data_IF_818088333365
#
_entry.id   IF_818088333365
#
_cell.length_a   1.000
_cell.length_b   1.000
_cell.length_c   1.000
_cell.angle_alpha   90.00
_cell.angle_beta   90.00
_cell.angle_gamma   90.00
#
_symmetry.space_group_name_H-M   'P 1'
#
loop_
_entity.id
_entity.type
_entity.pdbx_description
1 polymer ?
#
# COMPACT_ATOMS: atom_id res chain seq x y z
N UNK A 1 9.51 -24.44 30.02
CA UNK A 1 9.76 -23.40 31.20
C UNK A 1 11.31 -22.96 30.20
N UNK A 2 12.43 -24.16 30.05
CA UNK A 2 14.14 -23.82 29.40
C UNK A 2 13.56 -22.92 28.34
N UNK A 3 12.69 -23.07 27.19
CA UNK A 3 12.76 -22.57 25.84
C UNK A 3 12.08 -21.09 26.48
N UNK A 4 11.15 -21.00 26.95
CA UNK A 4 10.79 -19.39 27.29
C UNK A 4 11.81 -18.36 28.03
N UNK A 5 12.63 -19.00 28.74
CA UNK A 5 13.68 -18.31 29.47
C UNK A 5 14.87 -17.68 28.55
N UNK A 6 15.44 -18.94 27.58
CA UNK A 6 16.26 -18.50 26.24
C UNK A 6 15.72 -17.56 25.12
N UNK A 7 14.70 -17.85 24.89
CA UNK A 7 14.01 -17.04 24.04
C UNK A 7 13.71 -15.46 24.62
N UNK A 8 13.67 -15.25 26.00
CA UNK A 8 13.28 -13.97 26.82
C UNK A 8 14.87 -13.14 26.82
N UNK A 9 16.35 -14.08 27.32
CA UNK A 9 17.30 -13.31 27.04
C UNK A 9 17.85 -12.90 25.73
N UNK A 10 17.15 -14.12 24.82
CA UNK A 10 18.25 -13.48 23.76
C UNK A 10 17.18 -11.93 22.71
N UNK A 11 15.55 -12.10 23.15
CA UNK A 11 14.80 -10.90 23.10
C UNK A 11 15.71 -9.66 23.73
N UNK A 12 15.63 -9.87 25.19
CA UNK A 12 16.52 -8.51 25.69
C UNK A 12 17.87 -8.09 25.28
N UNK A 13 18.43 -9.43 25.06
CA UNK A 13 19.96 -8.85 24.03
C UNK A 13 20.08 -8.07 23.09
N UNK A 14 19.03 -8.35 22.16
CA UNK A 14 18.57 -7.90 20.67
C UNK A 14 17.96 -6.26 20.84
N UNK A 15 17.53 -6.33 21.91
CA UNK A 15 16.72 -4.77 22.22
C UNK A 15 17.68 -3.95 22.51
N UNK A 16 18.71 -4.84 23.34
CA UNK A 16 19.53 -4.06 24.31
C UNK A 16 20.67 -3.25 22.76
N UNK A 17 21.18 -4.21 22.30
CA UNK A 17 21.79 -3.93 20.95
C UNK A 17 21.32 -3.13 20.09
N UNK A 18 19.64 -2.86 19.92
CA UNK A 18 19.13 -1.81 19.32
C UNK A 18 19.17 -0.41 19.79
N UNK A 19 18.79 -0.62 20.98
CA UNK A 19 18.70 0.38 22.06
C UNK A 19 20.08 1.33 22.00
N UNK A 20 21.66 0.46 21.56
CA UNK A 20 22.72 0.66 21.56
C UNK A 20 22.55 1.50 20.24
N UNK A 21 22.27 0.48 19.21
CA UNK A 21 22.46 1.62 17.94
C UNK A 21 21.32 2.66 17.61
N UNK A 22 20.39 2.91 18.42
CA UNK A 22 19.75 4.27 18.35
C UNK A 22 20.63 5.12 19.41
N UNK A 23 21.16 4.91 20.29
CA UNK A 23 22.07 5.42 21.31
C UNK A 23 23.08 6.15 20.19
N UNK A 24 23.84 5.29 19.73
CA UNK A 24 25.07 5.77 18.91
C UNK A 24 24.34 6.56 17.55
N UNK A 25 23.77 6.50 16.80
CA UNK A 25 23.14 6.96 15.75
C UNK A 25 22.79 8.11 16.20
N UNK A 26 21.94 8.40 17.10
CA UNK A 26 20.99 9.94 17.56
C UNK A 26 22.29 10.60 18.07
N UNK A 27 23.64 10.18 18.50
CA UNK A 27 24.70 11.16 18.71
C UNK A 27 25.28 11.27 17.34
N UNK A 28 25.54 10.85 16.66
CA UNK A 28 26.09 10.98 15.25
C UNK A 28 25.26 12.33 14.32
N UNK A 29 24.06 11.43 14.51
CA UNK A 29 22.78 12.33 13.54
C UNK A 29 23.18 14.44 13.92
N UNK A 30 23.21 14.26 15.43
CA UNK A 30 23.05 15.37 16.16
C UNK A 30 23.80 16.07 15.83
N UNK A 31 25.08 15.65 15.75
CA UNK A 31 26.67 16.14 15.24
C UNK A 31 26.37 16.61 14.15
N UNK A 32 26.34 15.83 12.82
CA UNK A 32 25.75 16.07 11.77
C UNK A 32 25.00 17.30 11.81
N UNK A 33 23.93 17.46 12.27
CA UNK A 33 22.98 18.57 12.19
C UNK A 33 23.43 19.60 12.70
N UNK A 34 23.96 19.57 13.86
CA UNK A 34 24.83 20.59 14.13
C UNK A 34 25.98 21.30 13.15
N UNK A 35 26.92 20.72 12.96
CA UNK A 35 27.36 21.15 11.65
C UNK A 35 26.90 21.39 10.52
N UNK A 36 25.92 20.81 9.97
CA UNK A 36 25.19 21.34 8.76
C UNK A 36 24.62 22.47 9.09
N UNK A 37 23.79 23.00 10.38
CA UNK A 37 23.31 24.24 10.27
C UNK A 37 24.27 25.00 10.60
N UNK A 38 25.73 25.15 11.30
CA UNK A 38 26.45 25.75 11.35
C UNK A 38 27.34 26.59 9.81
N UNK A 39 27.34 25.61 8.92
CA UNK A 39 27.25 25.98 7.46
C UNK A 39 26.39 26.22 6.84
N UNK A 40 24.91 26.23 6.79
CA UNK A 40 24.15 26.88 6.60
C UNK A 40 23.98 28.05 7.22
N UNK A 41 24.36 28.58 8.54
CA UNK A 41 24.34 30.22 8.70
C UNK A 41 25.46 30.66 8.25
N UNK A 42 26.46 30.13 8.28
CA UNK A 42 27.68 30.78 7.97
C UNK A 42 27.37 30.84 5.84
N UNK A 43 27.06 30.12 5.39
CA UNK A 43 26.59 30.13 3.56
C UNK A 43 25.30 31.41 3.72
N UNK A 44 24.59 31.46 5.02
CA UNK A 44 23.37 32.52 4.73
C UNK A 44 23.82 34.21 4.84
N UNK A 45 24.90 34.00 6.22
CA UNK A 45 25.51 35.13 6.36
C UNK A 45 26.69 35.90 5.12
N UNK A 46 27.27 35.19 4.52
CA UNK A 46 27.97 35.25 2.80
C UNK A 46 26.88 35.63 1.90
N UNK A 47 25.48 35.38 1.67
CA UNK A 47 24.29 35.69 0.78
C UNK A 47 23.68 36.71 1.52
N UNK A 48 24.06 37.09 2.98
CA UNK A 48 23.54 38.79 3.45
C UNK A 48 24.73 39.56 2.68
N UNK A 49 26.05 39.49 2.89
CA UNK A 49 27.04 40.22 2.45
C UNK A 49 27.12 40.58 1.10
N UNK A 50 26.70 39.15 0.34
CA UNK A 50 26.50 39.76 -1.42
C UNK A 50 25.75 40.36 -1.80
N UNK A 51 24.83 40.32 -1.44
CA UNK A 51 23.23 41.04 -1.48
C UNK A 51 23.46 42.85 -0.82
N UNK A 52 24.20 43.12 0.37
CA UNK A 52 24.92 44.38 0.66
C UNK A 52 25.77 44.84 -0.71
N UNK A 53 26.52 44.36 -0.76
CA UNK A 53 27.95 44.49 -1.65
C UNK A 53 26.83 44.97 -3.06
N UNK A 54 26.04 44.01 -3.88
CA UNK A 54 25.54 44.40 -4.77
C UNK A 54 24.49 45.40 -4.97
N UNK A 55 23.86 46.04 -3.55
CA UNK A 55 23.32 47.41 -3.88
C UNK A 55 24.11 48.22 -3.71
N UNK A 56 25.36 48.16 -3.26
CA UNK A 56 25.90 49.02 -3.23
C UNK A 56 26.77 49.22 -4.37
N UNK A 57 26.98 48.43 -5.27
CA UNK A 57 27.29 48.52 -6.89
C UNK A 57 26.22 49.22 -7.29
N UNK A 58 25.13 48.76 -7.73
CA UNK A 58 23.80 49.22 -7.82
C UNK A 58 23.58 50.67 -8.16
N UNK A 59 24.23 51.31 -6.89
CA UNK A 59 24.08 52.63 -6.52
C UNK A 59 25.19 53.19 -6.99
N UNK A 60 26.12 52.82 -7.75
CA UNK A 60 27.41 53.59 -8.55
C UNK A 60 26.97 54.43 -9.54
N UNK A 61 27.57 55.12 -9.88
CA UNK A 61 27.22 56.52 -11.04
C UNK A 61 28.12 56.04 -12.48
N UNK A 62 29.37 54.88 -12.08
CA UNK A 62 30.45 54.64 -12.70
C UNK A 62 29.95 52.96 -13.28
N UNK A 63 30.22 53.01 -14.75
CA UNK A 63 29.81 51.62 -15.49
C UNK A 63 30.46 50.57 -14.50
N UNK A 64 29.74 49.61 -14.08
CA UNK A 64 30.20 48.63 -13.51
C UNK A 64 29.79 47.08 -13.64
N UNK A 65 29.29 47.37 -14.64
CA UNK A 65 28.44 46.33 -15.76
C UNK A 65 29.14 44.96 -15.05
N UNK A 66 30.19 44.64 -15.34
CA UNK A 66 31.40 43.72 -15.41
C UNK A 66 31.31 43.01 -13.53
N UNK A 67 31.55 44.19 -12.92
CA UNK A 67 31.77 43.57 -11.60
C UNK A 67 30.10 42.82 -11.03
N UNK A 68 28.95 43.48 -11.39
CA UNK A 68 27.99 43.21 -10.87
C UNK A 68 27.38 41.56 -11.46
N UNK A 69 27.82 41.44 -12.65
CA UNK A 69 27.95 39.85 -13.29
C UNK A 69 28.70 39.06 -12.47
N UNK A 70 29.74 39.45 -12.16
CA UNK A 70 30.58 38.31 -11.82
C UNK A 70 30.44 38.16 -9.92
N UNK A 71 29.88 39.09 -9.46
CA UNK A 71 28.86 38.54 -8.27
C UNK A 71 27.79 38.05 -8.15
N UNK A 72 26.87 38.33 -8.84
CA UNK A 72 25.35 37.31 -9.44
C UNK A 72 25.93 36.21 -9.16
N UNK A 73 27.24 35.84 -10.43
CA UNK A 73 27.14 34.28 -10.59
C UNK A 73 28.21 33.96 -9.30
N UNK A 74 28.55 34.21 -8.41
CA UNK A 74 28.60 34.32 -7.21
C UNK A 74 28.22 33.88 -6.20
N UNK A 75 26.70 34.60 -6.21
CA UNK A 75 25.53 34.57 -5.80
C UNK A 75 25.42 33.90 -5.92
N UNK A 76 24.89 33.20 -6.99
CA UNK A 76 24.01 31.92 -7.72
C UNK A 76 24.46 31.03 -7.29
N UNK A 77 25.86 30.66 -7.26
CA UNK A 77 26.90 29.57 -6.22
C UNK A 77 26.80 29.49 -5.18
N UNK A 78 26.60 30.62 -4.23
CA UNK A 78 26.24 30.37 -2.95
C UNK A 78 24.98 29.89 -2.85
N UNK A 79 23.82 30.51 -3.30
CA UNK A 79 22.69 30.18 -3.19
C UNK A 79 22.01 28.65 -3.68
N UNK A 80 22.96 28.25 -4.20
CA UNK A 80 22.79 26.81 -4.43
C UNK A 80 23.32 26.21 -3.50
N UNK A 81 24.20 26.40 -2.63
CA UNK A 81 24.98 25.82 -2.21
C UNK A 81 24.35 25.46 -0.31
N UNK A 82 23.58 27.11 -0.40
CA UNK A 82 22.68 27.27 0.94
C UNK A 82 21.49 25.95 0.32
N UNK A 83 20.61 26.15 -0.70
CA UNK A 83 19.67 25.37 -0.83
C UNK A 83 20.04 23.42 -0.70
N UNK A 84 21.03 23.06 -0.60
CA UNK A 84 22.13 21.91 -0.42
C UNK A 84 22.21 21.64 0.55
N UNK A 85 22.63 22.62 1.24
CA UNK A 85 22.90 22.69 3.10
C UNK A 85 21.73 22.33 3.96
N UNK A 86 20.78 23.02 2.87
CA UNK A 86 19.48 23.20 3.93
C UNK A 86 18.30 21.67 3.74
N UNK A 87 18.72 21.20 2.17
CA UNK A 87 18.54 20.00 2.42
C UNK A 87 18.68 18.70 3.16
N UNK A 88 20.25 18.85 3.46
CA UNK A 88 20.64 18.23 4.44
C UNK A 88 20.79 18.37 5.60
N UNK A 89 20.60 19.51 6.72
CA UNK A 89 19.81 19.71 7.38
C UNK A 89 18.54 18.97 7.48
N UNK A 90 17.40 19.23 6.91
CA UNK A 90 16.54 18.70 7.13
C UNK A 90 16.40 17.12 6.89
N UNK A 91 16.90 16.41 6.01
CA UNK A 91 17.18 15.14 6.05
C UNK A 91 17.78 14.22 7.66
N UNK A 92 18.69 15.05 7.97
CA UNK A 92 19.34 14.72 9.08
C UNK A 92 18.49 15.22 10.50
N UNK A 93 17.33 16.44 10.38
CA UNK A 93 16.57 16.71 11.33
C UNK A 93 15.36 15.42 11.26
N UNK A 94 15.01 14.89 9.95
CA UNK A 94 13.93 13.46 9.97
C UNK A 94 14.48 12.09 10.38
N UNK A 95 16.12 12.17 9.89
CA UNK A 95 16.76 11.09 10.77
C UNK A 95 17.02 11.26 12.38
N UNK A 96 17.10 12.13 12.71
CA UNK A 96 17.09 11.90 14.53
C UNK A 96 15.90 12.11 14.50
N UNK A 97 14.45 12.44 14.08
CA UNK A 97 12.81 12.03 14.66
C UNK A 97 13.18 10.78 14.76
N UNK A 98 13.00 9.96 13.62
CA UNK A 98 12.93 8.68 13.59
C UNK A 98 13.71 7.72 14.39
N UNK A 99 14.99 8.10 14.88
CA UNK A 99 15.42 7.52 15.49
C UNK A 99 15.25 7.54 17.11
N UNK A 100 15.03 8.76 17.57
CA UNK A 100 14.02 8.88 18.76
C UNK A 100 12.74 8.11 18.93
N UNK A 101 12.05 8.26 17.87
CA UNK A 101 10.93 7.27 17.85
C UNK A 101 10.64 5.80 17.96
N UNK A 102 11.99 5.36 17.24
CA UNK A 102 12.63 3.95 17.51
C UNK A 102 13.14 3.63 18.93
N UNK A 103 13.57 4.75 19.33
CA UNK A 103 14.24 4.47 20.94
C UNK A 103 12.92 4.20 22.31
N UNK A 104 11.96 5.52 21.56
CA UNK A 104 11.31 5.46 22.73
C UNK A 104 10.45 3.88 22.46
N UNK A 105 10.04 3.33 21.27
CA UNK A 105 9.12 2.69 21.54
C UNK A 105 10.11 1.09 21.80
N UNK A 106 11.47 0.80 21.10
CA UNK A 106 12.36 -0.30 22.20
C UNK A 106 11.97 -0.06 23.42
N UNK A 107 12.39 0.67 24.52
CA UNK A 107 12.18 1.33 25.48
C UNK A 107 10.85 0.62 26.39
N UNK A 108 9.95 0.77 25.77
CA UNK A 108 8.64 0.35 26.18
C UNK A 108 8.95 -1.57 26.30
N UNK A 109 9.24 -1.78 24.35
CA UNK A 109 9.67 -3.39 24.51
C UNK A 109 10.11 -4.05 25.59
N UNK A 110 11.33 -3.39 26.01
CA UNK A 110 12.25 -3.60 26.67
C UNK A 110 11.31 -3.79 28.34
N UNK A 111 10.43 -3.12 28.91
CA UNK A 111 9.45 -3.16 29.67
C UNK A 111 8.47 -4.28 29.84
N UNK A 112 8.04 -4.74 28.39
CA UNK A 112 7.03 -5.52 28.52
C UNK A 112 7.87 -7.04 28.17
N UNK A 113 8.88 -7.11 27.97
CA UNK A 113 9.18 -8.60 27.47
C UNK A 113 9.20 -9.29 28.89
N UNK A 114 8.77 -9.02 29.89
CA UNK A 114 8.60 -9.82 31.20
C UNK A 114 7.46 -9.96 32.05
N UNK A 115 6.85 -8.72 30.62
CA UNK A 115 5.19 -9.20 31.51
C UNK A 115 4.43 -10.40 30.53
N UNK A 116 3.23 -11.34 31.64
CA UNK A 116 2.80 -12.11 31.11
C UNK A 116 1.70 -12.03 30.07
N UNK A 117 1.45 -10.58 30.09
CA UNK A 117 0.51 -10.32 29.13
C UNK A 117 1.48 -10.18 27.56
N UNK A 118 2.25 -9.85 27.36
CA UNK A 118 3.22 -9.82 26.06
C UNK A 118 3.79 -11.34 25.60
N UNK A 119 3.95 -12.36 26.55
CA UNK A 119 4.21 -13.68 26.29
C UNK A 119 2.84 -14.51 25.88
N UNK A 120 1.45 -14.05 26.56
CA UNK A 120 0.54 -14.14 26.01
C UNK A 120 0.26 -13.96 24.80
N UNK A 121 0.49 -12.50 23.90
CA UNK A 121 -0.07 -11.91 23.23
C UNK A 121 0.81 -12.27 22.05
N UNK A 122 2.35 -12.89 22.41
CA UNK A 122 2.92 -13.59 21.45
C UNK A 122 2.82 -15.36 21.30
N UNK A 123 1.94 -15.45 22.05
CA UNK A 123 1.70 -17.09 21.82
C UNK A 123 0.32 -16.85 20.96
N UNK A 124 -0.80 -16.01 21.26
CA UNK A 124 -1.97 -15.34 20.30
C UNK A 124 -1.24 -15.20 18.92
N UNK A 125 -0.14 -14.69 18.63
CA UNK A 125 0.16 -14.09 17.11
C UNK A 125 0.44 -15.18 16.85
N UNK A 126 1.13 -16.51 17.17
CA UNK A 126 1.59 -18.06 16.73
C UNK A 126 0.60 -18.38 15.73
N UNK A 127 -0.79 -18.29 16.29
CA UNK A 127 -2.42 -18.93 15.80
C UNK A 127 -2.56 -17.70 14.60
N UNK A 128 -2.32 -16.67 14.41
CA UNK A 128 -2.63 -15.62 13.75
C UNK A 128 -2.45 -15.57 12.28
N UNK A 129 -2.82 -15.70 10.99
CA UNK A 129 -2.58 -15.45 10.22
C UNK A 129 -1.89 -14.19 9.86
N UNK A 130 -0.64 -14.16 8.33
CA UNK A 130 0.14 -13.39 8.00
C UNK A 130 -0.31 -11.71 8.18
N UNK A 131 -1.38 -10.98 7.89
CA UNK A 131 -2.26 -9.83 7.69
C UNK A 131 -2.03 -9.84 9.27
N UNK A 132 -2.98 -10.53 10.30
CA UNK A 132 -3.48 -10.53 11.16
C UNK A 132 -1.85 -10.15 12.34
N UNK A 133 -1.09 -11.41 12.20
CA UNK A 133 0.58 -10.94 12.73
C UNK A 133 0.75 -9.88 12.57
N UNK A 134 1.13 -9.03 11.44
CA UNK A 134 1.21 -7.37 11.48
C UNK A 134 0.17 -6.91 11.80
N UNK A 135 -0.67 -6.74 12.11
CA UNK A 135 -1.95 -5.73 12.14
C UNK A 135 -1.84 -5.84 14.18
N UNK A 136 -1.59 -7.06 15.03
CA UNK A 136 -0.86 -7.16 16.06
C UNK A 136 0.21 -6.53 16.35
N UNK A 137 0.86 -7.16 15.70
CA UNK A 137 2.71 -5.98 15.75
C UNK A 137 2.64 -4.71 15.77
N UNK A 138 1.99 -4.19 14.75
CA UNK A 138 1.82 -2.56 14.56
C UNK A 138 1.15 -1.75 16.06
N UNK A 139 -0.30 -2.88 16.75
CA UNK A 139 -0.91 -2.20 18.16
C UNK A 139 -0.44 -2.32 18.50
N UNK A 140 0.52 -3.45 18.98
CA UNK A 140 1.43 -3.80 19.81
C UNK A 140 2.87 -2.25 20.57
N UNK A 141 3.05 -2.40 18.92
CA UNK A 141 3.93 -1.19 18.59
C UNK A 141 3.31 0.15 18.98
N UNK A 142 2.27 0.43 18.84
CA UNK A 142 1.00 2.14 19.02
C UNK A 142 0.98 2.23 20.36
N UNK A 143 1.21 0.79 21.12
CA UNK A 143 0.37 0.65 22.73
C UNK A 143 -1.34 0.52 22.51
N UNK A 144 -1.60 0.37 21.24
CA UNK A 144 -3.15 0.15 21.54
C UNK A 144 -4.01 -0.23 22.74
N UNK A 145 -4.39 0.47 23.54
CA UNK A 145 -5.12 0.80 24.56
C UNK A 145 -6.55 -0.63 24.53
N UNK A 146 -6.72 -1.26 23.33
CA UNK A 146 -7.58 -2.50 23.16
C UNK A 146 -7.09 -3.95 23.77
N UNK A 147 -5.80 -4.00 23.60
CA UNK A 147 -4.94 -4.92 23.91
C UNK A 147 -4.96 -5.12 25.23
N UNK A 148 -5.04 -4.13 26.09
CA UNK A 148 -4.32 -3.93 27.98
C UNK A 148 -5.97 -4.66 28.03
N UNK A 149 -6.92 -4.72 27.77
CA UNK A 149 -8.21 -5.42 28.92
C UNK A 149 -8.42 -6.49 28.14
N UNK A 150 -7.72 -7.56 27.14
CA UNK A 150 -8.61 -8.35 26.59
C UNK A 150 -7.82 -9.58 27.81
N UNK A 151 -8.90 -10.47 28.11
CA UNK A 151 -8.63 -11.97 28.78
C UNK A 151 -8.18 -13.35 28.14
N UNK A 152 -9.09 -13.31 26.74
CA UNK A 152 -9.20 -14.36 25.84
C UNK A 152 -8.68 -14.03 24.35
N UNK A 153 -8.11 -15.36 23.53
CA UNK A 153 -7.59 -15.41 22.27
C UNK A 153 -8.53 -14.59 21.31
N UNK A 154 -9.74 -14.77 21.27
CA UNK A 154 -11.30 -14.66 20.51
C UNK A 154 -11.00 -13.16 20.53
N UNK A 155 -10.83 -12.66 21.36
CA UNK A 155 -11.58 -11.16 21.53
C UNK A 155 -9.84 -10.40 20.52
N UNK A 156 -8.91 -11.14 21.17
CA UNK A 156 -7.32 -10.56 20.71
C UNK A 156 -7.64 -11.13 19.17
N UNK A 157 -8.17 -12.49 18.21
CA UNK A 157 -8.37 -12.44 17.27
C UNK A 157 -9.40 -11.48 16.55
N UNK A 158 -10.47 -11.40 17.06
CA UNK A 158 -11.50 -10.33 16.68
C UNK A 158 -10.83 -8.63 16.46
N UNK A 159 -10.44 -8.01 17.20
CA UNK A 159 -9.64 -6.84 16.95
C UNK A 159 -8.77 -6.71 16.23
N UNK A 160 -7.74 -7.65 16.34
CA UNK A 160 -6.62 -7.62 15.33
C UNK A 160 -7.21 -8.05 13.75
N UNK A 161 -8.17 -8.49 13.52
CA UNK A 161 -8.60 -8.99 12.39
C UNK A 161 -8.98 -7.95 11.74
N UNK A 162 -10.04 -6.77 12.96
CA UNK A 162 -10.46 -5.41 12.63
C UNK A 162 -9.74 -4.87 11.68
N UNK A 163 -7.96 -4.51 12.82
CA UNK A 163 -7.23 -4.16 12.54
C UNK A 163 -6.85 -4.23 11.08
N UNK A 164 -6.53 -5.71 10.95
CA UNK A 164 -6.03 -5.91 9.53
C UNK A 164 -6.52 -5.40 8.57
N UNK A 165 -8.37 -5.87 8.48
CA UNK A 165 -9.13 -5.55 7.50
C UNK A 165 -8.84 -3.40 7.47
N UNK A 166 -9.09 -3.06 8.48
CA UNK A 166 -8.91 -1.51 8.72
C UNK A 166 -7.62 -1.20 7.58
N UNK A 167 -6.75 -1.99 7.96
CA UNK A 167 -5.41 -1.09 7.33
C UNK A 167 -5.45 -1.90 5.67
N UNK A 168 -5.50 -2.74 5.28
CA UNK A 168 -6.01 -2.97 3.95
C UNK A 168 -7.00 -2.05 3.28
N UNK A 169 -8.07 -1.70 4.00
CA UNK A 169 -8.71 -0.75 3.29
C UNK A 169 -8.44 0.47 3.07
N UNK A 170 -7.55 1.01 4.38
CA UNK A 170 -7.00 2.23 3.79
C UNK A 170 -6.07 1.98 2.72
N UNK A 171 -4.99 0.89 2.56
CA UNK A 171 -3.88 0.79 1.85
C UNK A 171 -4.52 0.73 0.16
N UNK A 172 -6.00 0.22 0.01
CA UNK A 172 -6.76 -0.09 -1.34
C UNK A 172 -7.38 1.39 -1.80
N UNK A 173 -7.43 2.38 -0.34
CA UNK A 173 -8.84 3.40 -0.75
C UNK A 173 -7.60 4.49 -1.28
N UNK A 174 -6.76 4.27 -0.62
CA UNK A 174 -5.47 5.39 -0.91
C UNK A 174 -4.94 5.41 -2.53
N UNK A 175 -4.76 4.11 -2.98
CA UNK A 175 -4.16 3.66 -3.91
C UNK A 175 -5.17 3.54 -4.87
N UNK A 176 -6.21 3.62 -5.16
CA UNK A 176 -7.68 4.40 -6.29
C UNK A 176 -7.93 5.96 -5.57
N UNK A 177 -7.62 6.30 -4.79
CA UNK A 177 -7.66 8.04 -4.74
C UNK A 177 -6.77 8.45 -5.21
N UNK A 178 -5.61 8.04 -5.27
CA UNK A 178 -4.01 8.50 -5.66
C UNK A 178 -4.01 8.99 -7.18
N UNK A 179 -4.59 7.55 -7.85
CA UNK A 179 -5.14 8.01 -9.28
C UNK A 179 -6.54 8.31 -9.46
N UNK A 180 -7.00 9.20 -8.76
CA UNK A 180 -8.39 9.88 -9.36
C UNK A 180 -9.48 8.63 -9.87
N UNK A 181 -8.99 7.21 -9.50
CA UNK A 181 -10.32 6.46 -10.22
C UNK A 181 -10.81 6.20 -9.04
N UNK A 182 -12.07 7.21 -8.90
CA UNK A 182 -13.42 6.99 -8.36
C UNK A 182 -14.07 5.80 -8.97
N UNK A 183 -15.27 5.43 -8.37
CA UNK A 183 -16.24 4.83 -9.26
C UNK A 183 -16.57 5.32 -10.11
N UNK A 184 -16.80 6.54 -10.61
CA UNK A 184 -17.40 7.32 -11.40
C UNK A 184 -16.43 7.36 -12.72
N UNK A 185 -15.37 7.55 -12.35
CA UNK A 185 -14.00 7.62 -13.21
C UNK A 185 -14.33 6.19 -14.08
N UNK A 186 -14.55 5.20 -13.61
CA UNK A 186 -14.43 4.02 -14.50
C UNK A 186 -15.65 4.24 -15.78
N UNK A 187 -16.57 4.72 -15.33
CA UNK A 187 -17.67 5.14 -16.04
C UNK A 187 -17.64 6.17 -16.97
N UNK A 188 -16.73 7.13 -17.30
CA UNK A 188 -16.20 7.90 -17.87
C UNK A 188 -15.07 7.33 -18.76
N UNK A 189 -14.13 6.35 -18.05
CA UNK A 189 -13.80 6.01 -19.08
C UNK A 189 -14.08 5.14 -19.97
N UNK A 190 -14.82 4.61 -19.81
CA UNK A 190 -15.67 3.49 -20.72
C UNK A 190 -16.63 4.33 -22.01
N UNK A 191 -17.61 5.13 -21.47
CA UNK A 191 -18.16 6.44 -22.37
C UNK A 191 -17.85 7.15 -23.15
N UNK A 192 -16.26 7.50 -22.91
CA UNK A 192 -15.39 8.24 -24.14
C UNK A 192 -14.60 6.91 -25.04
N UNK A 193 -15.01 5.80 -24.72
CA UNK A 193 -14.29 4.56 -25.94
C UNK A 193 -15.38 4.33 -25.91
N UNK A 194 -16.95 4.45 -26.30
CA UNK A 194 -18.01 4.31 -27.03
C UNK A 194 -18.25 5.34 -28.31
N UNK A 195 -17.55 6.44 -28.34
CA UNK A 195 -17.59 7.12 -29.74
C UNK A 195 -17.81 6.50 -31.08
N UNK A 196 -17.76 5.17 -31.03
CA UNK A 196 -18.10 4.31 -32.09
C UNK A 196 -19.43 4.00 -32.34
N UNK A 197 -20.79 4.28 -32.22
CA UNK A 197 -21.54 3.38 -33.31
C UNK A 197 -22.13 2.40 -32.46
N UNK A 198 -23.12 2.48 -31.26
CA UNK A 198 -23.99 2.15 -31.07
C UNK A 198 -25.91 2.56 -29.92
N UNK A 199 -26.49 2.69 -30.29
CA UNK A 199 -27.49 3.75 -29.69
C UNK A 199 -28.38 2.66 -28.52
N UNK A 200 -27.75 2.50 -27.21
CA UNK A 200 -28.33 2.00 -26.28
C UNK A 200 -27.99 3.14 -25.35
N UNK A 201 -28.55 3.56 -24.22
CA UNK A 201 -28.15 4.31 -22.90
C UNK A 201 -27.43 3.41 -21.98
N UNK A 202 -25.77 3.23 -21.95
CA UNK A 202 -25.35 2.29 -21.05
C UNK A 202 -25.29 2.94 -20.01
N UNK A 203 -25.38 4.02 -19.49
CA UNK A 203 -24.77 5.36 -18.69
C UNK A 203 -25.30 4.90 -17.10
N UNK A 204 -26.58 4.12 -16.88
CA UNK A 204 -27.12 3.67 -15.75
C UNK A 204 -26.32 2.20 -15.18
N UNK A 205 -26.11 1.46 -16.19
CA UNK A 205 -25.58 0.00 -16.06
C UNK A 205 -24.18 -0.34 -15.46
N UNK A 206 -23.04 1.25 -15.56
CA UNK A 206 -22.20 0.85 -15.42
C UNK A 206 -21.61 1.10 -13.35
N UNK A 207 -22.68 2.27 -12.98
CA UNK A 207 -22.35 2.82 -11.87
C UNK A 207 -23.20 1.56 -10.93
N UNK A 208 -23.70 0.50 -11.62
CA UNK A 208 -24.66 -0.32 -10.39
C UNK A 208 -23.18 -1.67 -10.74
N UNK A 209 -22.06 -1.68 -11.40
CA UNK A 209 -21.46 -3.08 -11.32
C UNK A 209 -20.32 -3.28 -10.66
N UNK A 210 -19.59 -2.04 -9.73
CA UNK A 210 -18.12 -1.64 -9.18
C UNK A 210 -18.33 -2.40 -7.74
N UNK A 211 -17.63 -3.40 -7.63
CA UNK A 211 -17.79 -4.31 -6.12
C UNK A 211 -16.74 -3.23 -5.15
N UNK A 212 -17.61 -2.61 -4.21
CA UNK A 212 -16.98 -1.98 -2.68
C UNK A 212 -15.77 -3.61 -1.99
N UNK A 213 -14.72 -2.39 -1.61
CA UNK A 213 -13.88 -3.46 -0.68
C UNK A 213 -14.25 -4.27 0.80
N UNK A 214 -15.68 -3.79 1.26
CA UNK A 214 -15.98 -4.42 2.36
C UNK A 214 -17.04 -6.14 1.81
N UNK A 215 -17.69 -5.70 0.39
CA UNK A 215 -18.24 -6.80 0.11
C UNK A 215 -17.26 -8.18 -0.88
N UNK A 216 -16.25 -7.31 -0.98
CA UNK A 216 -14.89 -8.58 -1.57
C UNK A 216 -14.31 -9.12 -0.21
N UNK A 217 -14.21 -8.30 0.97
CA UNK A 217 -13.70 -8.56 1.90
C UNK A 217 -14.31 -9.32 2.92
N UNK A 218 -15.86 -9.42 2.62
CA UNK A 218 -16.76 -10.56 3.25
C UNK A 218 -16.82 -11.60 2.31
N UNK A 219 -16.75 -11.57 1.08
CA UNK A 219 -17.00 -12.85 -0.05
C UNK A 219 -15.85 -13.20 0.50
N UNK A 220 -14.45 -12.96 0.23
CA UNK A 220 -13.46 -13.90 0.60
C UNK A 220 -13.34 -14.52 2.21
N UNK A 221 -13.83 -13.99 3.25
CA UNK A 221 -14.07 -14.35 4.53
C UNK A 221 -15.08 -15.67 4.71
N UNK A 222 -15.91 -15.61 3.50
CA UNK A 222 -17.02 -16.85 3.45
C UNK A 222 -15.83 -18.00 2.38
N UNK A 223 -15.16 -17.09 1.56
CA UNK A 223 -14.61 -18.30 0.47
C UNK A 223 -13.75 -19.04 0.94
N UNK A 224 -13.22 -18.33 2.34
CA UNK A 224 -11.63 -18.82 3.52
C UNK A 224 -10.53 -19.64 2.26
N UNK A 225 -9.68 -18.48 1.18
CA UNK A 225 -8.82 -19.02 0.38
C UNK A 225 -7.60 -19.22 1.23
N UNK A 226 -7.25 -20.12 0.49
CA UNK A 226 -6.04 -20.80 0.99
C UNK A 226 -4.60 -20.26 0.20
N UNK A 227 -3.37 -20.02 1.37
CA UNK A 227 -1.99 -19.46 0.52
C UNK A 227 -1.58 -20.21 -0.41
N UNK A 228 -1.45 -19.57 -2.15
CA UNK A 228 -1.45 -20.29 -3.12
C UNK A 228 -1.87 -20.66 -3.88
N UNK A 229 -3.42 -20.36 -3.74
CA UNK A 229 -4.38 -20.28 -4.18
C UNK A 229 -4.32 -19.19 -5.32
N UNK A 230 -5.26 -19.45 -6.56
CA UNK A 230 -5.21 -18.84 -7.63
C UNK A 230 -6.69 -18.32 -7.51
N UNK A 231 -7.21 -17.07 -7.31
CA UNK A 231 -8.47 -16.33 -7.56
C UNK A 231 -8.16 -14.82 -8.53
N UNK A 232 -9.03 -15.67 -9.37
CA UNK A 232 -9.31 -15.22 -10.95
C UNK A 232 -10.50 -13.99 -10.93
N UNK A 233 -10.74 -13.51 -11.60
CA UNK A 233 -11.51 -12.09 -11.96
C UNK A 233 -12.13 -11.65 -12.83
N UNK A 234 -12.89 -12.10 -13.27
CA UNK A 234 -13.27 -12.21 -15.44
C UNK A 234 -14.10 -10.88 -14.94
N UNK A 235 -13.33 -9.96 -15.98
CA UNK A 235 -14.04 -8.92 -16.60
C UNK A 235 -13.68 -7.66 -15.05
N UNK A 236 -12.20 -7.84 -14.63
CA UNK A 236 -11.86 -7.11 -13.46
C UNK A 236 -11.81 -5.51 -13.49
N UNK A 237 -12.13 -5.20 -14.60
CA UNK A 237 -12.15 -3.22 -14.85
C UNK A 237 -11.37 -3.04 -14.04
N UNK A 238 -11.28 -1.77 -13.60
CA UNK A 238 -9.67 -0.91 -12.96
C UNK A 238 -9.26 -2.13 -11.68
N UNK A 239 -9.34 -3.31 -11.86
CA UNK A 239 -8.69 -4.14 -10.85
C UNK A 239 -9.25 -3.93 -9.41
N UNK A 240 -10.08 -3.00 -8.92
CA UNK A 240 -11.17 -3.07 -7.19
C UNK A 240 -10.67 -4.07 -6.72
N UNK A 241 -11.40 -5.38 -7.00
CA UNK A 241 -11.72 -6.71 -6.35
C UNK A 241 -9.78 -7.24 -6.19
N UNK A 242 -9.09 -7.73 -7.50
CA UNK A 242 -7.71 -7.95 -7.79
C UNK A 242 -6.98 -7.13 -6.44
N UNK A 243 -7.14 -5.68 -6.37
CA UNK A 243 -6.16 -5.61 -5.16
C UNK A 243 -6.80 -5.10 -3.89
N UNK A 244 -8.26 -5.44 -3.59
CA UNK A 244 -8.91 -5.68 -2.03
C UNK A 244 -8.01 -7.52 -1.81
N UNK A 245 -8.14 -8.49 -2.80
CA UNK A 245 -8.13 -9.46 -2.84
C UNK A 245 -6.05 -9.37 -2.41
N UNK A 246 -5.50 -8.83 -3.39
CA UNK A 246 -4.22 -8.76 -3.04
C UNK A 246 -3.87 -8.33 -1.33
N UNK A 247 -4.50 -6.96 -1.29
CA UNK A 247 -4.43 -6.64 0.30
C UNK A 247 -5.00 -7.53 1.17
N UNK A 248 -6.05 -8.10 1.37
CA UNK A 248 -6.45 -9.17 2.38
C UNK A 248 -5.68 -10.54 2.27
N UNK A 249 -5.37 -11.07 0.94
CA UNK A 249 -4.83 -12.04 0.79
C UNK A 249 -3.40 -12.47 0.28
N UNK A 250 -2.59 -11.62 0.85
CA UNK A 250 -1.10 -11.34 -0.10
C UNK A 250 -0.62 -12.77 -0.50
N UNK A 251 -1.04 -13.84 0.12
CA UNK A 251 -0.03 -15.42 -0.96
C UNK A 251 -1.08 -15.66 -1.78
N UNK A 252 -2.11 -15.09 -1.95
CA UNK A 252 -2.98 -15.41 -3.23
C UNK A 252 -1.96 -14.87 -4.82
N UNK A 253 -2.22 -15.90 -5.78
CA UNK A 253 -2.03 -16.06 -6.95
C UNK A 253 -3.50 -15.09 -7.46
N UNK A 254 -2.97 -14.07 -8.30
CA UNK A 254 -4.41 -13.43 -8.99
C UNK A 254 -4.52 -12.64 -10.58
N UNK A 255 -5.49 -13.35 -11.07
CA UNK A 255 -5.81 -13.20 -12.20
C UNK A 255 -6.85 -12.45 -12.94
N UNK A 256 -6.52 -11.31 -13.52
CA UNK A 256 -7.59 -10.02 -13.93
C UNK A 256 -7.17 -10.38 -14.88
N UNK A 257 -8.63 -10.62 -15.72
CA UNK A 257 -9.11 -10.49 -17.09
C UNK A 257 -10.13 -8.89 -17.46
N UNK A 258 -9.74 -8.03 -18.37
CA UNK A 258 -10.35 -7.65 -18.75
C UNK A 258 -10.10 -6.78 -20.44
N UNK A 259 -11.41 -7.16 -21.41
CA UNK A 259 -11.96 -6.80 -22.55
C UNK A 259 -11.17 -5.07 -23.01
N UNK A 260 -12.16 -4.34 -22.12
CA UNK A 260 -11.91 -2.80 -22.46
C UNK A 260 -10.53 -2.31 -21.92
N UNK A 261 -9.71 -1.55 -23.53
CA UNK A 261 -8.79 -1.09 -23.12
C UNK A 261 -8.26 -0.26 -22.18
N UNK A 262 -9.72 1.08 -22.17
CA UNK A 262 -9.25 1.65 -21.13
C UNK A 262 -9.78 1.02 -19.64
N UNK A 263 -10.24 0.53 -19.64
CA UNK A 263 -10.05 -0.26 -17.89
C UNK A 263 -9.20 -0.97 -17.30
N UNK A 264 -8.91 -1.46 -18.63
CA UNK A 264 -7.19 -2.76 -18.43
C UNK A 264 -5.89 -1.57 -18.22
N UNK A 265 -6.05 -0.77 -18.94
CA UNK A 265 -4.93 0.79 -18.94
C UNK A 265 -4.97 1.23 -17.45
N UNK A 266 -6.10 1.48 -16.84
CA UNK A 266 -6.38 2.06 -15.07
C UNK A 266 -5.76 0.51 -14.57
N UNK A 267 -6.36 -0.65 -14.62
CA UNK A 267 -5.30 -1.17 -13.44
C UNK A 267 -4.19 -1.78 -13.74
N UNK A 268 -3.86 -1.61 -15.11
CA UNK A 268 -2.30 -1.33 -15.12
C UNK A 268 -1.46 -0.67 -14.33
N UNK A 269 -2.29 1.10 -14.57
CA UNK A 269 -1.41 2.34 -13.60
C UNK A 269 -1.56 1.98 -12.34
N UNK A 270 -3.12 1.16 -11.65
CA UNK A 270 -3.45 0.78 -10.24
C UNK A 270 -1.84 -0.36 -9.58
N UNK A 271 -1.45 -1.69 -10.54
CA UNK A 271 -0.56 -2.04 -10.71
C UNK A 271 1.03 -1.52 -10.45
N UNK A 272 1.12 -0.46 -11.48
CA UNK A 272 2.48 0.11 -10.99
C UNK A 272 2.40 0.93 -10.12
N UNK A 273 1.80 1.58 -9.70
CA UNK A 273 1.27 2.10 -8.05
C UNK A 273 1.38 1.44 -7.10
N UNK A 274 1.23 0.32 -7.25
CA UNK A 274 0.75 -0.88 -6.04
C UNK A 274 2.33 -1.05 -5.32
N UNK A 275 2.55 -0.37 -3.76
CA UNK A 275 3.37 -0.49 -3.30
C UNK A 275 3.64 -1.66 -1.90
N UNK A 276 2.49 -2.93 -2.47
CA UNK A 276 2.38 -3.49 -1.36
C UNK A 276 2.84 -4.84 -1.48
N UNK A 277 3.23 -6.06 -0.74
CA UNK A 277 4.25 -6.90 -0.79
C UNK A 277 3.73 -7.66 -1.77
N UNK A 278 4.53 -8.16 -2.35
CA UNK A 278 4.11 -9.89 -3.87
C UNK A 278 3.60 -8.91 -5.15
N UNK A 279 3.64 -7.59 -5.75
CA UNK A 279 3.35 -7.42 -6.94
C UNK A 279 3.48 -8.35 -8.45
N UNK A 280 4.46 -9.56 -7.77
CA UNK A 280 4.24 -10.55 -8.98
C UNK A 280 3.34 -11.77 -9.17
N UNK A 281 2.77 -11.49 -7.68
CA UNK A 281 1.39 -12.42 -7.36
C UNK A 281 0.39 -12.22 -8.27
N UNK A 282 0.20 -11.34 -9.42
CA UNK A 282 -0.81 -10.06 -9.61
C UNK A 282 -0.35 -10.49 -11.48
N UNK A 283 -1.59 -11.20 -11.87
CA UNK A 283 -1.46 -11.53 -13.57
C UNK A 283 -2.55 -10.39 -13.97
N UNK A 284 -2.00 -9.18 -14.38
CA UNK A 284 -3.67 -8.39 -15.35
C UNK A 284 -3.12 -8.72 -16.76
N UNK A 285 -4.56 -9.18 -17.48
CA UNK A 285 -4.65 -9.76 -18.95
C UNK A 285 -5.67 -8.73 -19.89
N UNK A 286 -4.86 -7.81 -20.48
CA UNK A 286 -5.58 -7.63 -21.73
C UNK A 286 -6.30 -8.49 -22.53
N UNK A 287 -7.71 -9.00 -22.60
CA UNK A 287 -8.12 -10.09 -23.27
C UNK A 287 -9.59 -10.66 -23.30
N UNK A 288 -10.23 -11.02 -24.32
CA UNK A 288 -11.45 -11.96 -23.73
C UNK A 288 -11.53 -13.18 -23.21
N UNK A 289 -12.48 -13.16 -22.22
CA UNK A 289 -12.28 -14.18 -21.68
C UNK A 289 -13.22 -15.33 -22.19
N UNK A 290 -13.82 -15.51 -23.01
CA UNK A 290 -13.87 -16.60 -23.99
C UNK A 290 -12.71 -17.09 -24.81
N UNK A 291 -11.69 -16.40 -25.06
CA UNK A 291 -10.75 -17.60 -25.14
C UNK A 291 -9.63 -17.52 -24.14
N UNK A 292 -9.50 -16.91 -23.81
CA UNK A 292 -8.26 -16.86 -22.21
C UNK A 292 -8.46 -18.14 -21.46
N UNK A 293 -7.47 -19.05 -21.51
CA UNK A 293 -8.01 -20.12 -20.45
C UNK A 293 -7.68 -19.71 -19.05
N UNK A 294 -8.67 -19.20 -18.43
CA UNK A 294 -8.67 -19.40 -17.35
C UNK A 294 -9.14 -20.36 -16.21
N UNK A 295 -9.81 -21.29 -17.16
CA UNK A 295 -10.36 -22.51 -15.93
C UNK A 295 -9.25 -23.50 -15.56
N UNK A 296 -7.87 -23.43 -16.15
CA UNK A 296 -6.94 -24.86 -16.14
C UNK A 296 -6.45 -23.90 -14.72
N UNK A 297 -6.55 -23.00 -14.21
CA UNK A 297 -5.81 -22.73 -13.26
C UNK A 297 -6.18 -21.66 -12.37
N UNK A 298 -7.26 -21.84 -12.29
CA UNK A 298 -7.91 -21.11 -11.31
C UNK A 298 -8.67 -22.00 -10.26
N UNK A 299 -8.52 -21.27 -8.88
CA UNK A 299 -9.13 -22.49 -7.73
C UNK A 299 -10.06 -21.26 -7.12
N UNK A 300 -10.53 -20.15 -7.26
CA UNK A 300 -11.64 -19.32 -7.46
C UNK A 300 -11.23 -18.13 -8.48
N UNK A 301 -12.76 -18.60 -8.95
CA UNK A 301 -13.14 -17.77 -10.21
C UNK A 301 -14.34 -16.58 -9.41
N UNK A 302 -14.43 -15.22 -9.40
CA UNK A 302 -14.96 -14.54 -9.60
C UNK A 302 -15.76 -13.37 -10.69
N UNK A 303 -17.05 -13.26 -10.69
CA UNK A 303 -17.51 -12.49 -12.02
C UNK A 303 -18.69 -11.86 -11.44
N UNK A 304 -18.34 -10.38 -11.91
CA UNK A 304 -19.55 -9.15 -11.87
C UNK A 304 -20.37 -9.33 -13.08
N UNK A 305 -21.25 -10.04 -13.27
CA UNK A 305 -21.31 -10.25 -14.60
C UNK A 305 -22.99 -9.07 -15.00
N UNK A 306 -22.92 -8.51 -14.33
CA UNK A 306 -23.90 -7.25 -14.60
C UNK A 306 -24.27 -6.96 -15.81
N UNK A 307 -22.75 -6.32 -16.39
CA UNK A 307 -23.15 -6.00 -17.75
C UNK A 307 -22.55 -6.94 -18.53
N UNK A 308 -22.97 -8.44 -18.71
CA UNK A 308 -22.77 -9.36 -19.48
C UNK A 308 -24.06 -9.65 -20.18
N UNK A 309 -24.05 -9.66 -22.14
CA UNK A 309 -24.82 -10.27 -23.30
C UNK A 309 -25.48 -11.68 -22.55
N UNK A 310 -26.58 -12.30 -22.67
CA UNK A 310 -26.76 -13.26 -22.12
C UNK A 310 -26.00 -14.60 -23.22
N UNK A 311 -25.84 -14.31 -24.64
CA UNK A 311 -24.97 -14.66 -24.92
C UNK A 311 -23.56 -15.11 -24.61
N UNK A 312 -22.85 -13.80 -23.78
CA UNK A 312 -21.20 -13.79 -23.15
C UNK A 312 -21.95 -15.08 -22.25
N UNK A 313 -22.89 -14.66 -21.12
CA UNK A 313 -22.90 -15.55 -19.79
C UNK A 313 -23.39 -16.92 -19.97
N UNK A 314 -23.89 -17.31 -21.22
CA UNK A 314 -24.04 -18.80 -21.80
C UNK A 314 -22.33 -19.21 -22.00
N UNK A 315 -21.49 -18.59 -22.90
CA UNK A 315 -20.06 -19.08 -23.21
C UNK A 315 -19.70 -19.07 -21.69
N UNK A 316 -19.42 -17.77 -20.76
CA UNK A 316 -19.13 -18.45 -19.32
C UNK A 316 -19.42 -19.18 -18.52
N UNK A 317 -20.72 -19.57 -18.49
CA UNK A 317 -21.07 -21.03 -17.64
C UNK A 317 -20.66 -22.06 -18.50
N UNK A 318 -20.52 -22.18 -19.76
CA UNK A 318 -20.03 -23.44 -20.87
C UNK A 318 -18.06 -23.70 -20.15
N UNK A 319 -17.46 -22.18 -20.02
CA UNK A 319 -16.03 -22.56 -19.75
C UNK A 319 -15.73 -22.72 -18.27
N UNK A 320 -16.83 -22.30 -17.74
CA UNK A 320 -16.99 -22.78 -15.89
C UNK A 320 -16.77 -24.26 -15.88
N UNK A 321 -17.36 -25.13 -17.04
CA UNK A 321 -17.75 -26.52 -16.49
C UNK A 321 -16.05 -27.03 -16.51
N UNK A 322 -15.16 -26.44 -17.12
CA UNK A 322 -13.63 -26.96 -17.80
C UNK A 322 -13.38 -26.58 -16.10
N UNK A 323 -13.46 -25.85 -15.11
CA UNK A 323 -12.45 -25.42 -14.08
C UNK A 323 -12.14 -27.23 -13.39
N UNK A 324 -11.43 -26.79 -12.59
CA UNK A 324 -10.66 -28.01 -12.02
C UNK A 324 -11.24 -28.49 -10.31
N UNK A 325 -11.70 -29.68 -10.44
CA UNK A 325 -12.63 -30.00 -9.09
C UNK A 325 -12.33 -29.68 -7.66
N UNK A 326 -12.98 -29.04 -6.98
CA UNK A 326 -13.09 -28.29 -6.02
C UNK A 326 -12.67 -26.68 -6.26
N UNK A 327 -12.67 -26.37 -7.45
CA UNK A 327 -12.84 -24.56 -7.80
C UNK A 327 -13.96 -24.29 -7.37
N UNK A 328 -14.04 -23.31 -6.81
CA UNK A 328 -15.26 -22.72 -6.71
C UNK A 328 -15.27 -21.21 -7.94
N UNK A 329 -17.04 -20.83 -8.47
CA UNK A 329 -17.31 -20.16 -8.92
C UNK A 329 -18.31 -18.75 -8.47
N UNK A 330 -18.15 -18.04 -8.34
CA UNK A 330 -18.88 -16.84 -7.64
C UNK A 330 -19.56 -15.98 -8.87
N UNK A 331 -20.49 -16.06 -8.84
CA UNK A 331 -21.09 -14.77 -9.47
C UNK A 331 -21.86 -13.70 -8.73
N UNK A 332 -22.08 -12.53 -8.80
CA UNK A 332 -22.90 -11.69 -8.01
C UNK A 332 -23.99 -11.64 -8.74
N UNK A 333 -24.50 -11.42 -9.81
CA UNK A 333 -25.82 -10.96 -10.28
C UNK A 333 -26.45 -12.21 -11.39
N UNK A 334 -25.80 -13.46 -11.55
CA UNK A 334 -26.24 -14.45 -12.44
C UNK A 334 -26.10 -16.02 -11.84
N UNK A 335 -26.85 -16.42 -11.57
CA UNK A 335 -26.62 -18.03 -11.52
C UNK A 335 -26.57 -19.04 -12.27
N UNK A 336 -25.35 -20.10 -12.39
CA UNK A 336 -25.04 -20.64 -13.26
C UNK A 336 -26.65 -21.77 -13.54
N UNK A 337 -27.22 -21.74 -14.88
CA UNK A 337 -28.05 -23.06 -15.31
C UNK A 337 -28.16 -24.22 -14.10
N UNK A 338 -29.23 -24.87 -13.68
CA UNK A 338 -29.58 -25.92 -12.83
C UNK A 338 -29.04 -27.04 -13.79
N UNK A 339 -28.13 -27.95 -12.88
CA UNK A 339 -27.58 -28.85 -13.98
C UNK A 339 -25.91 -28.54 -13.65
N UNK A 340 -24.91 -27.45 -13.94
CA UNK A 340 -24.01 -27.04 -14.09
C UNK A 340 -23.58 -26.64 -12.77
N UNK A 341 -24.04 -26.21 -11.56
CA UNK A 341 -23.69 -26.57 -10.42
C UNK A 341 -23.17 -27.78 -9.63
N UNK A 342 -21.47 -27.68 -9.79
CA UNK A 342 -20.65 -28.80 -8.79
C UNK A 342 -20.76 -28.21 -7.61
N UNK A 343 -21.11 -29.34 -6.91
CA UNK A 343 -21.46 -29.16 -5.28
C UNK A 343 -20.07 -28.66 -4.37
#
# INVERSE_FOLDING_TARGET
>A
MQKAAALSILCHALLDKKMEFCRVHTVFAAKQLLHAQALVDECQERLVVLDELLSDLYDNEHDVSGEIGAMLDEQAQEEATYQTLTAAVSAHKALLQRLVHKKVRLKYFHRMIDSSSLTWLLQVAATLPRPEKRALKEMLLRQDARLNSMQCVDDVHRVVTIAAVSHAFKAWYSLFDALAMSTDAACHLEQNNQTADHDVPLSASLTYGEVDFFGIASLLAILRPRPGQTFCDLGHGTGRAIFAAATLYPELRLMGIELVPSLYHASRRALDSYEMPHPQHIQLVHGDLTTFDWWSCSDIVFVNATAFSAELWNTVQLLALRLQPGALFVSLTHCLAKGLSLC
#
